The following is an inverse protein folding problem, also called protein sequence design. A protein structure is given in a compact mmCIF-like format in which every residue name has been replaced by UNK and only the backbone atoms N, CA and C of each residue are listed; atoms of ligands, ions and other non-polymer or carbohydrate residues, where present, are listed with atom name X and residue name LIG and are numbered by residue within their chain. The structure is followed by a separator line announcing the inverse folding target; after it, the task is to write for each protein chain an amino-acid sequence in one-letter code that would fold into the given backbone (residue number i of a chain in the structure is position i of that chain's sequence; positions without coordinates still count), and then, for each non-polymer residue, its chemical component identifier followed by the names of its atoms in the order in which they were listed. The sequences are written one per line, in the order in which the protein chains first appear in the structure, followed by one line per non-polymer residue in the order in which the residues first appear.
data_IF_203967047140
#
_entry.id   IF_203967047140
#
_cell.length_a   1.000
_cell.length_b   1.000
_cell.length_c   1.000
_cell.angle_alpha   90.00
_cell.angle_beta   90.00
_cell.angle_gamma   90.00
#
_symmetry.space_group_name_H-M   'P 1'
#
loop_
_entity.id
_entity.type
_entity.pdbx_description
1 polymer ?
#
# COMPACT_ATOMS: atom_id res chain seq x y z
N UNK A 1 -12.22 -7.77 -4.86
CA UNK A 1 -10.87 -8.36 -5.65
C UNK A 1 -9.47 -8.46 -5.02
N UNK A 2 -8.53 -9.57 -4.71
CA UNK A 2 -7.50 -9.60 -4.10
C UNK A 2 -6.12 -9.44 -5.24
N UNK A 3 -5.05 -8.36 -4.75
CA UNK A 3 -4.19 -8.13 -5.10
C UNK A 3 -3.12 -7.98 -4.20
N UNK A 4 -1.70 -8.99 -5.13
CA UNK A 4 -0.32 -9.12 -4.16
C UNK A 4 0.58 -7.85 -4.64
N UNK A 5 1.44 -7.66 -3.31
CA UNK A 5 2.10 -6.58 -4.06
C UNK A 5 3.26 -7.08 -2.90
N UNK A 6 4.51 -6.97 -2.87
CA UNK A 6 5.67 -7.13 -2.73
C UNK A 6 5.74 -6.28 -1.03
N UNK A 7 6.29 -6.66 -0.45
CA UNK A 7 6.48 -5.67 1.28
C UNK A 7 6.99 -4.41 1.24
N UNK A 8 5.91 -3.05 1.56
CA UNK A 8 6.20 -1.61 1.17
C UNK A 8 7.37 -1.03 1.90
N UNK A 9 7.57 -0.05 2.00
CA UNK A 9 8.25 1.03 2.49
C UNK A 9 7.20 1.92 3.41
N UNK A 10 7.32 2.17 4.60
CA UNK A 10 6.73 2.34 5.45
C UNK A 10 6.85 3.82 4.64
N UNK A 11 5.48 4.90 5.53
CA UNK A 11 5.40 6.21 5.44
C UNK A 11 6.34 6.91 5.24
N UNK A 12 6.77 7.04 6.58
CA UNK A 12 8.34 7.60 6.56
C UNK A 12 9.30 7.46 5.80
N UNK A 13 9.49 6.28 5.28
CA UNK A 13 10.42 5.99 3.46
C UNK A 13 9.77 6.48 2.15
N UNK A 14 8.51 6.92 2.48
CA UNK A 14 8.15 7.23 0.94
C UNK A 14 8.34 8.61 0.02
N UNK A 15 8.54 9.22 0.93
CA UNK A 15 9.00 10.99 0.43
C UNK A 15 10.80 11.80 1.39
N UNK A 16 11.10 11.63 0.17
CA UNK A 16 12.45 12.90 0.81
C UNK A 16 11.50 14.34 0.42
N UNK A 17 12.71 15.49 1.06
CA UNK A 17 12.67 16.68 1.64
C UNK A 17 11.65 17.32 2.65
N UNK A 18 12.07 18.24 3.35
CA UNK A 18 11.35 19.10 4.70
C UNK A 18 10.28 19.72 4.54
N UNK A 19 10.61 20.40 5.59
CA UNK A 19 9.16 21.29 5.53
C UNK A 19 9.11 22.62 4.59
N UNK A 20 10.03 22.55 4.00
CA UNK A 20 10.07 23.99 3.04
C UNK A 20 10.66 23.20 1.49
N UNK A 21 11.05 21.82 1.65
CA UNK A 21 11.39 21.39 0.36
C UNK A 21 10.46 20.43 -0.86
N UNK A 22 10.01 20.77 -1.85
CA UNK A 22 9.09 20.06 -2.76
C UNK A 22 9.18 18.45 -2.04
N UNK A 23 8.21 17.65 -1.69
CA UNK A 23 8.49 16.41 -1.33
C UNK A 23 8.32 15.72 -2.94
N UNK A 24 9.64 14.68 -2.72
CA UNK A 24 10.07 13.79 -4.25
C UNK A 24 9.82 12.34 -3.87
N UNK A 25 9.17 11.55 -4.02
CA UNK A 25 9.85 9.91 -3.98
C UNK A 25 10.59 9.45 -3.65
N UNK A 26 11.13 8.88 -2.84
CA UNK A 26 12.49 8.57 -2.27
C UNK A 26 13.21 6.95 -2.99
N UNK A 27 14.38 7.02 -3.51
CA UNK A 27 14.65 6.09 -3.80
C UNK A 27 14.17 4.49 -3.60
N UNK A 28 13.79 4.48 -2.00
CA UNK A 28 13.18 3.09 -1.97
C UNK A 28 12.28 2.84 -1.87
N UNK A 29 11.28 4.00 -2.63
CA UNK A 29 9.69 3.90 -3.17
C UNK A 29 9.63 3.93 -4.29
N UNK A 30 10.88 4.17 -5.19
CA UNK A 30 10.62 3.91 -6.56
C UNK A 30 11.24 2.48 -6.85
N UNK A 31 12.29 1.85 -5.87
CA UNK A 31 12.16 1.16 -5.97
C UNK A 31 11.35 -0.24 -5.76
N UNK A 32 10.55 0.17 -5.21
CA UNK A 32 9.08 -0.54 -4.62
C UNK A 32 8.32 -0.53 -5.87
N UNK A 33 7.97 0.37 -6.12
CA UNK A 33 7.07 0.45 -7.28
C UNK A 33 7.51 -0.23 -8.61
N UNK A 34 8.57 -0.45 -8.73
CA UNK A 34 9.18 -0.95 -10.20
C UNK A 34 9.43 -2.23 -9.90
N UNK A 35 9.22 -3.03 -8.45
CA UNK A 35 9.55 -4.42 -7.96
C UNK A 35 7.90 -4.71 -8.07
N UNK A 36 6.56 -4.09 -8.29
CA UNK A 36 5.58 -4.32 -8.01
C UNK A 36 4.83 -4.59 -9.48
N UNK A 37 4.31 -5.28 -9.52
CA UNK A 37 3.12 -6.17 -11.01
C UNK A 37 2.60 -4.80 -11.43
N UNK A 38 2.14 -5.12 -13.00
CA UNK A 38 1.20 -4.07 -13.20
C UNK A 38 -0.15 -4.40 -13.24
N UNK A 39 -1.10 -3.74 -12.91
CA UNK A 39 -2.28 -3.75 -12.51
C UNK A 39 -3.33 -3.72 -13.03
N UNK A 40 -3.93 -3.87 -13.38
CA UNK A 40 -5.51 -3.93 -14.46
C UNK A 40 -6.62 -2.42 -13.62
N UNK A 41 -6.46 -1.44 -14.60
CA UNK A 41 -6.79 -0.60 -14.11
C UNK A 41 -8.67 -0.78 -13.65
N UNK A 42 -9.04 -0.73 -12.60
CA UNK A 42 -10.53 -1.21 -12.87
C UNK A 42 -11.01 0.03 -12.36
N UNK A 43 -10.67 1.25 -11.95
CA UNK A 43 -11.35 2.55 -11.89
C UNK A 43 -12.34 2.64 -10.89
N UNK A 44 -12.30 2.15 -10.14
CA UNK A 44 -13.21 2.23 -8.90
C UNK A 44 -13.28 3.39 -8.07
N UNK A 45 -14.50 4.23 -8.26
CA UNK A 45 -15.14 5.05 -7.90
C UNK A 45 -16.36 5.23 -7.15
N UNK A 46 -16.44 4.17 -6.67
CA UNK A 46 -17.71 3.55 -5.03
C UNK A 46 -17.07 3.42 -4.12
N UNK A 47 -17.86 3.74 -2.42
CA UNK A 47 -17.32 3.20 -1.37
C UNK A 47 -16.77 2.00 -1.21
N UNK A 48 -15.47 1.23 -0.88
CA UNK A 48 -15.13 0.13 -0.85
C UNK A 48 -14.55 0.13 0.81
N UNK A 49 -14.00 -0.89 1.25
CA UNK A 49 -13.56 -1.26 2.14
C UNK A 49 -12.05 -1.99 1.76
N UNK A 50 -11.03 -1.54 2.36
CA UNK A 50 -9.51 -1.86 1.74
C UNK A 50 -9.29 -3.06 3.31
N UNK A 51 -8.67 -4.59 2.88
CA UNK A 51 -8.28 -5.42 4.14
C UNK A 51 -6.90 -5.65 3.95
N UNK A 52 -5.98 -5.73 4.69
CA UNK A 52 -4.72 -5.92 4.43
C UNK A 52 -4.15 -6.90 5.35
N UNK A 53 -3.35 -7.59 4.35
CA UNK A 53 -2.86 -9.40 4.93
C UNK A 53 -1.54 -8.84 4.98
N UNK A 54 -0.69 -8.43 6.33
CA UNK A 54 0.95 -8.47 6.38
C UNK A 54 1.84 -9.51 6.61
N UNK A 55 2.40 -10.24 5.75
CA UNK A 55 3.62 -11.45 5.71
C UNK A 55 4.58 -10.57 5.82
N UNK A 56 5.74 -10.70 7.25
CA UNK A 56 6.85 -9.09 8.08
C UNK A 56 7.86 -10.35 7.61
N UNK A 57 8.57 -8.90 6.72
CA UNK A 57 10.11 -9.54 6.47
C UNK A 57 10.82 -9.77 7.90
N UNK A 58 10.65 -9.42 8.29
CA UNK A 58 11.65 -9.68 9.87
C UNK A 58 10.94 -9.45 11.46
N UNK A 59 10.94 -9.89 12.45
CA UNK A 59 10.47 -9.82 13.53
C UNK A 59 10.65 -8.41 14.07
N UNK A 60 11.38 -7.33 13.51
CA UNK A 60 11.49 -6.06 14.19
C UNK A 60 9.58 -6.00 14.57
N UNK A 61 9.28 -5.11 15.89
CA UNK A 61 7.93 -4.21 15.91
C UNK A 61 7.81 -3.13 15.05
N UNK A 62 7.18 -2.78 14.06
CA UNK A 62 6.40 -2.42 13.70
C UNK A 62 4.74 -1.86 13.54
N UNK A 63 4.64 -0.55 13.07
CA UNK A 63 3.40 -0.08 13.18
C UNK A 63 2.33 -0.78 11.91
N UNK A 64 1.46 -0.98 11.91
CA UNK A 64 0.79 -1.37 10.62
C UNK A 64 0.32 -0.67 9.71
N UNK A 65 -0.31 0.43 10.01
CA UNK A 65 -0.63 1.34 9.76
C UNK A 65 0.08 1.90 8.57
N UNK A 66 1.08 2.11 9.24
CA UNK A 66 2.87 2.89 8.43
C UNK A 66 2.45 2.60 6.94
N UNK A 67 2.23 1.04 6.51
CA UNK A 67 2.36 0.67 5.13
C UNK A 67 1.13 1.20 4.20
N UNK A 68 0.14 1.57 4.98
CA UNK A 68 -0.86 1.59 4.22
C UNK A 68 -0.62 2.67 2.84
N UNK A 69 0.00 3.74 3.51
CA UNK A 69 -0.25 4.99 1.97
C UNK A 69 0.54 4.29 0.78
N UNK A 70 1.90 3.65 1.29
CA UNK A 70 2.53 3.08 0.15
C UNK A 70 1.65 2.07 -1.01
N UNK A 71 0.74 1.59 -0.39
CA UNK A 71 -0.45 0.79 -1.17
C UNK A 71 -1.20 1.31 -1.64
N UNK A 72 -1.90 2.24 -0.79
CA UNK A 72 -3.16 3.19 -1.36
C UNK A 72 -2.40 3.92 -2.57
N UNK A 73 -1.15 4.79 -2.67
CA UNK A 73 -0.76 5.51 -3.30
C UNK A 73 -0.78 4.53 -5.03
N UNK A 74 0.29 3.73 -4.65
CA UNK A 74 0.13 2.45 -6.17
C UNK A 74 -1.24 2.00 -6.79
N UNK A 75 -2.17 1.59 -5.83
CA UNK A 75 -3.20 1.33 -6.37
C UNK A 75 -3.71 2.73 -6.98
N UNK A 76 -3.89 3.85 -6.71
CA UNK A 76 -4.46 4.72 -7.47
C UNK A 76 -3.97 5.44 -8.79
N UNK A 77 -2.24 5.23 -8.41
CA UNK A 77 -1.18 5.38 -9.94
C UNK A 77 -1.49 4.66 -10.98
N UNK A 78 -2.03 3.08 -10.59
CA UNK A 78 -2.70 2.47 -11.04
C UNK A 78 -3.99 2.10 -12.11
N UNK A 79 -4.32 3.68 -11.41
CA UNK A 79 -6.09 3.26 -11.65
C UNK A 79 -6.86 1.98 -11.42
N UNK A 80 -6.42 1.51 -10.16
CA UNK A 80 -7.12 0.13 -9.55
C UNK A 80 -8.74 1.65 -8.71
N UNK A 81 -8.19 2.43 -8.10
CA UNK A 81 -9.34 2.58 -7.28
C UNK A 81 -8.72 4.49 -7.62
N UNK A 82 -9.59 5.29 -8.11
CA UNK A 82 -10.30 6.31 -8.72
C UNK A 82 -9.13 7.73 -7.55
N UNK A 83 -9.53 7.46 -6.44
CA UNK A 83 -8.62 8.09 -5.62
C UNK A 83 -8.45 7.16 -4.05
N UNK A 84 -7.71 8.08 -2.67
CA UNK A 84 -7.69 7.08 -1.99
C UNK A 84 -8.41 8.07 -0.50
N UNK A 85 -9.42 8.85 -0.56
CA UNK A 85 -10.16 9.88 -0.22
C UNK A 85 -11.17 8.79 0.86
N UNK A 86 -11.46 9.48 1.97
CA UNK A 86 -12.73 9.04 2.65
C UNK A 86 -13.87 8.60 1.75
N UNK A 87 -14.23 8.93 0.75
CA UNK A 87 -15.64 8.61 -0.24
C UNK A 87 -15.15 7.44 -0.92
N UNK A 88 -14.05 7.21 -1.28
CA UNK A 88 -14.27 5.89 -1.97
C UNK A 88 -13.64 5.21 -1.51
N UNK A 89 -12.29 5.18 -0.30
CA UNK A 89 -11.70 4.38 0.57
C UNK A 89 -12.37 4.58 2.24
N UNK A 90 -14.08 4.42 2.26
CA UNK A 90 -14.66 4.22 3.45
C UNK A 90 -13.97 3.70 4.54
N UNK A 91 -13.18 2.72 4.48
CA UNK A 91 -12.77 1.79 5.72
C UNK A 91 -11.49 0.89 5.49
N UNK A 92 -10.59 0.85 6.24
CA UNK A 92 -9.17 0.12 5.91
C UNK A 92 -8.96 -0.89 7.18
N UNK A 93 -8.84 -2.30 7.74
CA UNK A 93 -8.59 -2.95 8.60
C UNK A 93 -7.20 -3.81 8.14
N UNK A 94 -6.55 -4.36 9.21
CA UNK A 94 -5.68 -5.22 8.70
C UNK A 94 -5.24 -6.26 9.73
N UNK A 95 -4.58 -7.48 9.42
CA UNK A 95 -3.93 -8.39 10.09
C UNK A 95 -2.42 -8.98 9.58
N UNK A 96 -1.75 -9.99 10.20
CA UNK A 96 -1.03 -10.63 9.68
C UNK A 96 -0.87 -11.97 9.62
N UNK A 97 0.21 -12.53 8.97
CA UNK A 97 0.69 -14.04 8.94
C UNK A 97 1.46 -14.42 9.63
N UNK A 98 2.53 -13.53 10.17
CA UNK A 98 3.37 -13.51 10.58
C UNK A 98 4.63 -13.19 9.96
N UNK A 99 5.90 -13.87 10.58
CA UNK A 99 7.40 -13.59 9.34
C UNK A 99 7.40 -14.56 8.54
N UNK A 100 7.38 -13.78 7.14
CA UNK A 100 7.86 -14.81 5.66
C UNK A 100 9.15 -13.65 5.89
N UNK A 101 10.12 -14.79 5.83
CA UNK A 101 11.37 -14.13 5.32
C UNK A 101 11.74 -14.12 3.74
N UNK A 102 11.21 -15.01 3.07
CA UNK A 102 11.07 -16.05 1.77
C UNK A 102 10.54 -15.21 0.72
N UNK A 103 9.47 -14.70 1.45
CA UNK A 103 8.09 -13.97 0.47
C UNK A 103 7.66 -12.84 0.72
N UNK A 104 8.06 -11.97 1.28
CA UNK A 104 7.46 -10.95 2.55
C UNK A 104 6.88 -10.16 1.42
N UNK A 105 5.60 -10.03 1.70
CA UNK A 105 4.28 -9.23 1.02
C UNK A 105 3.25 -8.20 1.80
N UNK A 106 2.12 -7.99 1.03
CA UNK A 106 0.69 -7.47 1.61
C UNK A 106 -0.18 -7.82 0.91
N UNK A 107 -0.78 -8.46 0.75
CA UNK A 107 -2.54 -9.07 -0.03
C UNK A 107 -3.03 -8.35 0.65
N UNK A 108 -3.59 -7.66 -0.73
CA UNK A 108 -5.02 -6.45 -0.48
C UNK A 108 -6.19 -7.07 -0.74
N UNK A 109 -7.03 -7.01 0.14
CA UNK A 109 -8.14 -7.16 -0.64
C UNK A 109 -9.33 -6.30 -0.59
N UNK A 110 -9.97 -5.75 -1.53
CA UNK A 110 -10.87 -5.02 -1.73
C UNK A 110 -12.36 -5.25 -2.25
N UNK A 111 -13.38 -4.82 -1.19
CA UNK A 111 -14.82 -5.66 -1.39
C UNK A 111 -15.49 -3.41 -1.41
N UNK A 112 -16.69 -3.86 -2.37
CA UNK A 112 -17.74 -2.86 -1.99
C UNK A 112 -18.22 -2.81 -0.92
N UNK A 113 -18.83 -1.99 -0.37
CA UNK A 113 -19.92 -1.48 0.64
C UNK A 113 -20.86 -1.30 0.23
#
# INVERSE_FOLDING_TARGET
MIIILPFPPSVNSLFGGGSKQKRFPSKKYKAWKAACPQLEAAGISTPVHIHYTFAWPCRRKRDGQSYFKAVTDYLVSQGVIADDNYEIVDSESWDHVGVDKTNPRVEIRITNK
#
